data_IF_709423814661
#
_entry.id   IF_709423814661
#
_cell.length_a   1.000
_cell.length_b   1.000
_cell.length_c   1.000
_cell.angle_alpha   90.00
_cell.angle_beta   90.00
_cell.angle_gamma   90.00
#
_symmetry.space_group_name_H-M   'P 1'
#
loop_
_entity.id
_entity.type
_entity.pdbx_description
1 polymer ?
#
# COMPACT_ATOMS: atom_id res chain seq x y z
N UNK A 1 -83.49 -30.28 19.24
CA UNK A 1 -83.98 -30.10 18.18
C UNK A 1 -83.33 -28.68 17.15
N UNK A 2 -82.53 -29.40 16.21
CA UNK A 2 -82.32 -28.39 15.21
C UNK A 2 -80.69 -28.38 15.42
N UNK A 3 -79.86 -29.14 14.87
CA UNK A 3 -78.71 -29.14 13.54
C UNK A 3 -78.66 -27.66 13.05
N UNK A 4 -77.55 -27.08 12.34
CA UNK A 4 -76.00 -27.73 11.62
C UNK A 4 -75.32 -26.62 10.76
N UNK A 5 -74.09 -27.23 10.42
CA UNK A 5 -73.73 -26.22 9.50
C UNK A 5 -72.81 -24.53 9.81
N UNK A 6 -71.78 -24.51 9.30
CA UNK A 6 -70.40 -24.40 8.50
C UNK A 6 -69.62 -23.20 8.60
N UNK A 7 -68.36 -23.35 8.97
CA UNK A 7 -67.57 -22.89 7.99
C UNK A 7 -65.73 -22.65 8.12
N UNK A 8 -64.83 -23.26 7.82
CA UNK A 8 -63.45 -23.57 7.64
C UNK A 8 -62.86 -21.88 7.31
N UNK A 9 -62.12 -21.04 8.00
CA UNK A 9 -60.81 -20.65 7.25
C UNK A 9 -59.74 -19.82 8.26
N UNK A 10 -58.41 -20.37 7.68
CA UNK A 10 -57.60 -19.98 7.87
C UNK A 10 -57.39 -18.61 8.73
N UNK A 11 -55.89 -18.53 9.60
CA UNK A 11 -55.17 -17.99 9.63
C UNK A 11 -53.85 -18.10 10.73
N UNK A 12 -53.31 -18.46 10.59
CA UNK A 12 -51.17 -18.54 10.91
C UNK A 12 -51.44 -16.83 11.28
N UNK A 13 -51.45 -16.57 12.89
CA UNK A 13 -50.95 -15.23 13.13
C UNK A 13 -49.80 -15.43 14.33
N UNK A 14 -48.93 -16.18 13.80
CA UNK A 14 -47.20 -15.72 14.10
C UNK A 14 -46.54 -15.53 13.03
N UNK A 15 -46.78 -14.29 13.21
CA UNK A 15 -46.13 -13.57 12.19
C UNK A 15 -45.58 -11.86 12.99
N UNK A 16 -43.93 -11.91 12.86
CA UNK A 16 -42.96 -11.01 13.28
C UNK A 16 -42.68 -11.17 14.82
N UNK A 17 -42.16 -11.74 15.50
CA UNK A 17 -41.62 -11.40 16.75
C UNK A 17 -39.99 -12.12 16.88
N UNK A 18 -39.59 -12.17 16.00
CA UNK A 18 -37.63 -12.90 15.62
C UNK A 18 -37.04 -11.72 14.26
N UNK A 19 -37.72 -11.14 13.50
CA UNK A 19 -37.53 -10.01 12.48
C UNK A 19 -37.22 -8.76 13.13
N UNK A 20 -37.63 -8.45 14.75
CA UNK A 20 -37.57 -6.57 14.72
C UNK A 20 -35.73 -6.68 15.25
N UNK A 21 -35.41 -7.50 15.72
CA UNK A 21 -33.94 -7.51 16.56
C UNK A 21 -32.87 -7.19 15.53
N UNK A 22 -33.29 -8.02 14.07
CA UNK A 22 -31.83 -8.00 12.96
C UNK A 22 -31.60 -6.52 12.82
N UNK A 23 -32.61 -5.22 12.74
CA UNK A 23 -32.77 -4.27 11.72
C UNK A 23 -32.10 -2.64 12.39
N UNK A 24 -31.93 -2.88 13.73
CA UNK A 24 -30.97 -1.99 14.86
C UNK A 24 -29.70 -1.30 14.02
N UNK A 25 -29.25 -2.14 13.43
CA UNK A 25 -27.94 -2.42 12.81
C UNK A 25 -27.02 -1.52 11.41
N UNK A 26 -28.24 -0.67 11.32
CA UNK A 26 -28.20 0.47 10.53
C UNK A 26 -27.74 1.84 10.02
N UNK A 27 -27.57 2.24 11.59
CA UNK A 27 -27.18 3.65 11.52
C UNK A 27 -25.26 4.05 10.93
N UNK A 28 -25.36 3.86 9.47
CA UNK A 28 -24.02 4.30 9.30
C UNK A 28 -23.97 5.98 8.74
N UNK A 29 -23.43 6.87 9.19
CA UNK A 29 -22.98 8.40 8.44
C UNK A 29 -21.89 8.45 7.91
N UNK A 30 -21.80 8.87 6.80
CA UNK A 30 -20.29 9.80 5.92
C UNK A 30 -20.48 11.51 6.98
N UNK A 31 -18.89 11.28 7.40
CA UNK A 31 -18.90 12.71 8.02
C UNK A 31 -17.33 12.88 6.97
N UNK A 32 -17.23 14.29 6.48
CA UNK A 32 -16.02 14.92 6.17
C UNK A 32 -15.43 16.01 6.83
N UNK A 33 -14.02 15.88 7.21
CA UNK A 33 -13.26 16.50 8.57
C UNK A 33 -12.28 17.14 6.97
N UNK A 34 -11.79 18.43 7.65
CA UNK A 34 -10.86 19.41 6.87
C UNK A 34 -9.90 19.27 8.13
N UNK A 35 -8.39 19.36 7.88
CA UNK A 35 -7.49 19.38 8.62
C UNK A 35 -6.15 19.70 8.16
N UNK A 36 -5.52 20.97 8.65
CA UNK A 36 -4.48 21.81 7.80
C UNK A 36 -4.17 21.09 6.16
N UNK A 37 -3.91 20.31 5.88
CA UNK A 37 -3.85 20.10 4.12
C UNK A 37 -4.51 19.12 3.76
N UNK A 38 -5.31 18.10 4.53
CA UNK A 38 -5.94 16.86 4.21
C UNK A 38 -7.11 16.78 4.12
N UNK A 39 -8.02 16.38 3.53
CA UNK A 39 -9.62 16.19 3.28
C UNK A 39 -9.74 15.02 3.63
N UNK A 40 -10.59 14.43 4.70
CA UNK A 40 -11.03 12.99 4.86
C UNK A 40 -12.31 12.58 4.78
N UNK A 41 -13.00 11.66 3.88
CA UNK A 41 -14.06 11.00 3.78
C UNK A 41 -14.34 9.86 4.78
N UNK A 42 -15.05 9.98 5.59
CA UNK A 42 -15.09 8.55 6.61
C UNK A 42 -16.33 8.08 6.81
N UNK A 43 -16.38 7.08 7.27
CA UNK A 43 -18.19 6.25 7.66
C UNK A 43 -18.13 6.02 9.18
N UNK A 44 -19.05 6.38 10.14
CA UNK A 44 -18.70 6.23 11.17
C UNK A 44 -19.88 5.39 11.50
N UNK A 45 -20.01 4.36 12.78
CA UNK A 45 -20.87 3.70 13.32
C UNK A 45 -21.74 4.89 14.31
N UNK A 46 -23.04 4.65 14.61
CA UNK A 46 -23.45 5.89 15.41
C UNK A 46 -24.15 4.84 16.76
N UNK A 47 -23.77 3.81 16.78
CA UNK A 47 -24.49 3.04 17.75
C UNK A 47 -23.42 2.70 19.09
N UNK A 48 -23.33 3.01 20.60
CA UNK A 48 -22.58 2.62 21.73
C UNK A 48 -22.16 1.32 21.66
N UNK A 49 -21.33 0.56 21.19
CA UNK A 49 -20.52 -0.92 21.59
C UNK A 49 -20.17 -1.55 22.46
N UNK A 50 -20.37 -2.27 23.12
CA UNK A 50 -20.16 -3.19 24.35
C UNK A 50 -18.56 -3.19 24.53
N UNK A 51 -17.79 -2.61 24.95
CA UNK A 51 -16.22 -2.79 24.90
C UNK A 51 -15.35 -4.15 25.25
N UNK A 52 -15.58 -5.03 24.40
CA UNK A 52 -15.05 -6.36 24.92
C UNK A 52 -13.55 -5.81 24.44
N UNK A 53 -12.90 -5.86 26.05
CA UNK A 53 -11.04 -5.28 26.07
C UNK A 53 -10.96 -6.11 25.49
N UNK A 54 -9.62 -6.03 24.79
CA UNK A 54 -8.70 -6.76 23.68
C UNK A 54 -7.56 -5.78 23.81
N UNK A 55 -6.68 -5.86 25.04
CA UNK A 55 -5.79 -5.02 25.40
C UNK A 55 -4.84 -3.95 24.25
N UNK A 56 -4.41 -4.72 23.34
CA UNK A 56 -3.60 -4.66 22.64
C UNK A 56 -4.52 -3.94 20.76
N UNK A 57 -5.83 -4.10 20.85
CA UNK A 57 -6.41 -3.37 19.58
C UNK A 57 -6.05 -2.03 19.10
N UNK A 58 -5.61 -1.56 18.06
CA UNK A 58 -5.63 0.21 18.14
C UNK A 58 -7.52 0.17 17.40
N UNK A 59 -8.07 1.29 18.45
CA UNK A 59 -9.22 2.06 17.93
C UNK A 59 -9.17 3.02 17.23
N UNK A 60 -10.13 3.32 16.20
CA UNK A 60 -10.57 4.99 15.33
C UNK A 60 -11.71 5.28 15.06
N UNK A 61 -11.81 6.72 15.69
CA UNK A 61 -13.03 7.43 16.48
C UNK A 61 -13.04 8.61 15.77
N UNK A 62 -14.63 9.03 16.10
CA UNK A 62 -14.21 10.56 15.61
C UNK A 62 -14.53 11.24 16.90
N UNK A 63 -14.46 12.45 17.59
CA UNK A 63 -14.48 13.18 18.45
C UNK A 63 -14.40 14.92 18.17
N UNK A 64 -14.85 15.91 18.62
CA UNK A 64 -14.54 17.44 18.23
C UNK A 64 -13.87 17.36 17.06
N UNK A 65 -14.66 16.56 15.38
CA UNK A 65 -14.09 16.63 14.26
C UNK A 65 -13.17 16.42 13.85
N UNK A 66 -12.49 15.69 14.83
CA UNK A 66 -11.15 14.79 14.61
C UNK A 66 -11.31 13.42 14.59
N UNK A 67 -9.97 12.53 14.20
CA UNK A 67 -10.07 11.19 14.04
C UNK A 67 -8.86 11.21 15.44
N UNK A 68 -9.64 10.13 16.44
CA UNK A 68 -8.10 10.07 17.63
C UNK A 68 -8.15 8.53 17.41
N UNK A 69 -7.21 8.10 17.65
CA UNK A 69 -6.56 6.63 17.71
C UNK A 69 -6.39 6.19 19.00
N UNK A 70 -6.86 5.41 19.53
CA UNK A 70 -6.24 4.60 20.93
C UNK A 70 -6.35 3.30 21.21
N UNK A 71 -5.36 2.64 21.92
CA UNK A 71 -5.59 1.21 22.51
C UNK A 71 -6.52 0.79 23.23
N UNK A 72 -7.14 -0.26 22.71
CA UNK A 72 -8.04 -1.06 23.99
C UNK A 72 -9.30 0.06 24.04
N UNK A 73 -9.81 0.97 23.85
CA UNK A 73 -10.93 2.21 24.25
C UNK A 73 -11.65 2.88 23.42
N UNK A 74 -12.46 3.52 23.25
CA UNK A 74 -12.74 4.50 22.96
C UNK A 74 -14.06 5.66 23.30
N UNK A 75 -13.70 7.29 23.14
CA UNK A 75 -14.77 7.71 23.84
C UNK A 75 -16.27 8.66 22.68
N UNK A 76 -15.78 8.29 21.42
CA UNK A 76 -16.61 9.14 19.87
C UNK A 76 -17.02 7.67 19.71
N UNK A 77 -17.51 8.06 18.33
CA UNK A 77 -18.19 7.87 17.21
C UNK A 77 -17.35 6.44 16.53
N UNK A 78 -16.99 5.17 16.12
CA UNK A 78 -16.37 4.68 15.60
C UNK A 78 -16.45 4.83 14.34
N UNK A 79 -14.81 5.09 13.47
CA UNK A 79 -14.95 4.44 12.06
C UNK A 79 -15.35 2.95 11.80
N UNK A 80 -16.12 3.22 10.54
CA UNK A 80 -17.44 1.99 10.11
C UNK A 80 -17.08 2.13 8.82
N UNK A 81 -16.62 1.28 7.83
CA UNK A 81 -17.00 1.52 6.37
C UNK A 81 -16.13 2.08 5.16
N UNK A 82 -15.98 2.48 4.73
CA UNK A 82 -15.07 3.14 3.46
C UNK A 82 -14.10 4.15 3.88
N UNK A 83 -12.97 4.26 4.27
CA UNK A 83 -11.95 5.38 4.38
C UNK A 83 -11.68 5.75 3.09
N UNK A 84 -12.09 7.40 2.93
CA UNK A 84 -10.74 8.38 2.12
C UNK A 84 -10.55 9.39 2.96
N UNK A 85 -8.74 9.41 2.55
CA UNK A 85 -7.92 10.56 2.91
C UNK A 85 -7.19 11.22 1.72
N UNK A 86 -7.08 12.51 1.17
CA UNK A 86 -6.75 13.39 -0.07
C UNK A 86 -5.67 14.48 0.72
N UNK A 87 -4.68 14.53 -0.55
CA UNK A 87 -3.71 15.77 -0.41
C UNK A 87 -4.63 17.33 -0.34
N UNK A 88 -4.12 17.97 0.13
CA UNK A 88 -4.52 19.47 -0.04
C UNK A 88 -4.66 19.33 -2.05
N UNK A 89 -3.84 19.34 -2.48
CA UNK A 89 -4.08 19.13 -4.00
C UNK A 89 -5.50 18.21 -4.60
N UNK A 90 -6.17 17.67 -3.63
CA UNK A 90 -6.95 16.83 -3.83
C UNK A 90 -6.69 14.92 -4.21
N UNK A 91 -5.34 14.97 -4.38
CA UNK A 91 -5.36 13.52 -5.13
C UNK A 91 -5.88 12.89 -3.88
N UNK A 92 -6.04 11.65 -4.07
CA UNK A 92 -6.54 10.55 -3.13
C UNK A 92 -5.01 10.14 -2.15
N UNK A 93 -4.57 10.39 -0.79
CA UNK A 93 -3.64 9.66 -0.19
C UNK A 93 -3.85 8.55 0.42
N UNK A 94 -5.16 8.27 0.60
CA UNK A 94 -5.09 7.29 1.71
C UNK A 94 -6.83 6.37 1.28
N UNK A 95 -6.88 5.19 1.35
CA UNK A 95 -8.05 4.64 1.17
C UNK A 95 -8.25 3.32 1.32
N UNK A 96 -9.32 3.15 2.21
CA UNK A 96 -9.38 1.58 2.97
C UNK A 96 -11.06 1.50 3.81
N UNK A 97 -10.94 0.22 4.63
CA UNK A 97 -12.14 0.09 5.69
C UNK A 97 -11.98 -0.02 6.70
N UNK A 98 -12.95 0.36 7.67
CA UNK A 98 -12.79 0.31 8.57
C UNK A 98 -13.98 -0.73 9.50
N UNK A 99 -13.76 -1.49 10.56
CA UNK A 99 -15.17 -2.23 11.02
C UNK A 99 -14.67 -2.25 12.36
N UNK A 100 -16.25 -1.48 12.87
CA UNK A 100 -15.93 -0.60 14.53
C UNK A 100 -14.95 -0.40 14.72
N UNK A 101 -14.23 0.70 14.19
CA UNK A 101 -13.30 1.11 14.55
C UNK A 101 -11.99 0.76 13.90
N UNK A 102 -11.50 -0.57 13.36
CA UNK A 102 -10.66 -1.09 13.16
C UNK A 102 -10.41 -1.61 11.90
N UNK A 103 -9.14 -0.98 11.76
CA UNK A 103 -8.73 -1.25 10.41
C UNK A 103 -8.77 -2.79 9.39
N UNK A 104 -9.60 -3.18 8.27
CA UNK A 104 -9.66 -4.74 8.15
C UNK A 104 -9.60 -4.30 6.27
N UNK A 105 -8.82 -5.16 5.89
CA UNK A 105 -9.46 -5.55 4.52
C UNK A 105 -7.60 -4.86 3.98
N UNK A 106 -8.17 -4.37 2.65
CA UNK A 106 -6.89 -4.33 1.61
C UNK A 106 -6.61 -2.49 2.17
N UNK A 107 -5.88 -1.92 2.40
CA UNK A 107 -5.75 -0.36 2.35
C UNK A 107 -3.98 -0.43 1.55
N UNK A 108 -4.48 0.96 1.09
CA UNK A 108 -3.99 1.81 -0.39
C UNK A 108 -3.41 2.99 0.12
N UNK A 109 -2.49 3.45 -0.25
CA UNK A 109 -1.76 4.65 -0.18
C UNK A 109 -1.32 4.99 -1.23
N UNK A 110 -1.33 6.55 -1.73
CA UNK A 110 -0.90 6.75 -2.57
C UNK A 110 0.19 8.36 -2.78
N UNK A 111 0.85 8.18 -3.79
CA UNK A 111 1.81 9.76 -3.48
C UNK A 111 0.90 11.04 -4.15
N UNK A 112 1.06 12.08 -3.86
CA UNK A 112 0.49 13.60 -4.20
C UNK A 112 0.49 13.36 -5.98
N UNK A 113 0.55 12.41 -7.01
CA UNK A 113 0.73 12.48 -7.90
C UNK A 113 0.22 11.36 -8.94
N UNK A 114 -0.53 10.66 -7.78
CA UNK A 114 -1.81 9.28 -7.94
C UNK A 114 -1.14 8.48 -8.31
N UNK A 115 0.11 8.16 -7.99
CA UNK A 115 0.90 6.50 -8.11
C UNK A 115 0.66 6.11 -6.94
N UNK A 116 0.61 4.94 -6.93
CA UNK A 116 0.27 3.96 -5.43
C UNK A 116 1.66 4.04 -4.82
N UNK A 117 1.41 4.26 -3.67
CA UNK A 117 2.59 4.88 -2.74
C UNK A 117 3.10 2.96 -1.80
N UNK A 118 1.85 2.48 -1.73
CA UNK A 118 1.76 1.35 -0.52
C UNK A 118 0.47 0.62 -0.79
N UNK A 119 0.47 -0.79 -0.55
CA UNK A 119 -0.81 -1.57 -0.17
C UNK A 119 -0.33 -2.45 0.84
N UNK A 120 -1.39 -2.85 1.55
CA UNK A 120 -1.37 -3.33 2.70
C UNK A 120 -2.82 -4.01 3.22
N UNK A 121 -2.32 -5.62 3.80
CA UNK A 121 -3.56 -6.62 4.23
C UNK A 121 -3.72 -6.12 5.72
N UNK A 122 -4.28 -5.87 5.95
CA UNK A 122 -5.24 -5.38 7.76
C UNK A 122 -6.29 -6.38 7.98
N UNK A 123 -6.05 -6.78 9.50
CA UNK A 123 -7.03 -7.19 10.19
C UNK A 123 -7.24 -6.85 11.13
N UNK A 124 -8.62 -6.31 11.81
CA UNK A 124 -8.47 -6.17 13.39
C UNK A 124 -7.23 -5.03 13.95
N UNK A 125 -7.03 -3.60 13.23
CA UNK A 125 -5.99 -3.20 13.04
C UNK A 125 -4.48 -3.36 13.49
N UNK A 126 -4.36 -4.39 12.89
CA UNK A 126 -2.97 -5.33 12.48
C UNK A 126 -2.55 -5.36 10.97
N UNK A 127 -1.53 -5.30 10.52
CA UNK A 127 -1.09 -5.77 9.22
C UNK A 127 -0.86 -7.50 9.21
N UNK A 128 -1.65 -8.20 8.47
CA UNK A 128 -1.37 -9.50 8.53
C UNK A 128 -1.73 -9.68 7.36
N UNK A 129 -0.52 -9.97 6.53
CA UNK A 129 -0.73 -10.86 5.01
C UNK A 129 0.44 -9.48 4.00
N UNK A 130 0.55 -9.41 2.77
CA UNK A 130 1.54 -8.82 2.08
C UNK A 130 1.42 -7.38 2.32
N UNK A 131 2.75 -7.07 2.13
CA UNK A 131 2.56 -5.32 1.96
C UNK A 131 3.75 -5.15 0.92
N UNK A 132 3.14 -4.18 0.02
CA UNK A 132 4.26 -3.72 -0.98
C UNK A 132 4.08 -2.38 -0.91
N UNK A 133 5.40 -2.09 -1.59
CA UNK A 133 6.03 -0.35 -1.23
C UNK A 133 6.53 -0.59 -2.86
N UNK A 134 5.99 1.18 -3.20
CA UNK A 134 6.47 1.38 -4.46
C UNK A 134 7.04 3.13 -4.14
N UNK A 135 7.85 3.47 -5.08
CA UNK A 135 8.26 4.48 -5.72
C UNK A 135 7.35 5.76 -5.99
N UNK A 136 7.83 7.24 -6.57
CA UNK A 136 6.81 7.72 -7.23
C UNK A 136 6.38 7.30 -8.85
N UNK A 137 7.50 6.58 -8.92
CA UNK A 137 7.24 6.27 -10.56
C UNK A 137 6.42 4.77 -10.99
N UNK A 138 6.00 3.98 -9.58
CA UNK A 138 5.43 2.93 -9.65
C UNK A 138 6.54 1.95 -9.84
N UNK A 139 7.59 1.87 -9.61
CA UNK A 139 8.24 0.83 -9.63
C UNK A 139 8.02 -0.51 -7.74
N UNK A 140 8.21 -1.24 -7.90
CA UNK A 140 8.14 -1.93 -6.34
C UNK A 140 9.38 -1.52 -6.20
N UNK A 141 9.64 -1.42 -4.68
CA UNK A 141 11.09 -0.82 -3.95
C UNK A 141 10.85 -2.37 -2.92
N UNK A 142 9.98 -2.21 -2.42
CA UNK A 142 9.67 -3.66 -1.07
C UNK A 142 8.42 -4.29 -1.13
N UNK A 143 8.47 -5.32 -0.72
CA UNK A 143 7.45 -6.85 -0.42
C UNK A 143 8.08 -7.01 0.78
N UNK A 144 6.97 -7.19 1.76
CA UNK A 144 7.00 -7.58 3.00
C UNK A 144 5.83 -8.63 3.40
N UNK A 145 5.66 -9.69 4.49
CA UNK A 145 4.60 -10.71 5.22
C UNK A 145 4.35 -10.36 6.55
N UNK A 146 3.54 -9.93 6.80
CA UNK A 146 3.09 -10.12 8.25
C UNK A 146 2.05 -10.73 9.04
N UNK A 147 2.27 -11.14 10.40
CA UNK A 147 1.26 -12.02 10.92
C UNK A 147 1.18 -10.95 12.20
N UNK A 148 0.29 -10.56 12.70
CA UNK A 148 -0.39 -9.47 13.33
C UNK A 148 0.73 -8.32 14.05
N UNK A 149 0.82 -7.92 12.70
CA UNK A 149 1.77 -6.52 12.95
C UNK A 149 3.37 -7.06 13.22
N UNK A 150 3.29 -8.54 13.20
CA UNK A 150 5.21 -8.86 12.89
C UNK A 150 5.33 -9.37 11.65
N UNK A 151 6.70 -9.21 11.34
CA UNK A 151 7.59 -10.00 10.23
C UNK A 151 7.56 -11.66 10.09
N UNK A 152 6.82 -11.93 9.18
CA UNK A 152 6.92 -13.32 9.82
C UNK A 152 6.55 -13.95 8.06
N UNK A 153 7.89 -13.83 7.07
CA UNK A 153 7.97 -13.94 5.83
C UNK A 153 9.27 -13.71 5.44
N UNK A 154 9.18 -13.65 4.36
CA UNK A 154 10.54 -12.15 3.48
C UNK A 154 9.98 -11.48 3.43
N UNK A 155 10.76 -10.80 3.64
CA UNK A 155 10.99 -9.13 3.10
C UNK A 155 11.88 -9.02 2.10
N UNK A 156 11.66 -8.29 1.27
CA UNK A 156 12.37 -8.41 -0.21
C UNK A 156 12.63 -7.07 -0.46
N UNK A 157 13.60 -6.46 -0.92
CA UNK A 157 14.38 -4.99 -1.31
C UNK A 157 14.46 -5.47 -2.81
N UNK A 158 13.98 -4.49 -3.39
CA UNK A 158 14.78 -4.34 -4.71
C UNK A 158 15.28 -2.85 -5.41
N UNK A 159 16.12 -2.74 -5.98
CA UNK A 159 16.03 -1.98 -6.73
C UNK A 159 15.01 -1.03 -7.83
N UNK A 160 15.96 0.35 -8.46
CA UNK A 160 14.59 0.82 -9.71
C UNK A 160 15.10 -0.04 -10.91
N UNK A 161 15.52 -0.95 -10.91
CA UNK A 161 15.56 -1.53 -12.33
C UNK A 161 14.51 -2.97 -11.99
N UNK A 162 14.13 -3.22 -10.79
CA UNK A 162 13.38 -4.53 -10.19
C UNK A 162 14.23 -5.86 -9.91
N UNK A 163 15.61 -5.67 -9.49
CA UNK A 163 16.41 -6.68 -9.25
C UNK A 163 16.29 -6.59 -7.63
N UNK A 164 16.28 -7.88 -7.36
CA UNK A 164 16.61 -8.24 -5.49
C UNK A 164 17.99 -7.98 -5.52
N UNK A 165 18.08 -6.55 -3.94
CA UNK A 165 18.95 -6.12 -3.56
C UNK A 165 19.27 -6.83 -2.22
N UNK A 166 18.43 -6.87 -1.56
CA UNK A 166 18.17 -7.98 -0.44
C UNK A 166 17.00 -8.62 0.35
N UNK A 167 17.81 -9.55 0.40
CA UNK A 167 16.22 -10.53 1.21
C UNK A 167 16.56 -11.37 2.51
N UNK A 168 15.39 -10.88 3.48
CA UNK A 168 15.83 -11.32 4.40
C UNK A 168 14.33 -12.25 4.79
N UNK A 169 14.87 -13.16 5.98
CA UNK A 169 13.51 -14.08 6.23
C UNK A 169 13.18 -14.37 7.67
N UNK A 170 12.07 -13.78 8.02
CA UNK A 170 11.64 -13.35 9.68
C UNK A 170 10.48 -14.51 9.98
N UNK A 171 10.61 -14.79 11.11
CA UNK A 171 9.15 -15.61 11.67
C UNK A 171 8.89 -14.84 13.17
N UNK A 172 7.91 -14.75 13.20
CA UNK A 172 7.26 -13.99 14.31
C UNK A 172 8.05 -12.63 14.65
N UNK A 173 8.36 -11.71 13.78
CA UNK A 173 9.40 -10.86 14.14
C UNK A 173 10.70 -11.09 14.39
N UNK A 174 11.10 -12.45 14.73
CA UNK A 174 12.70 -12.83 14.75
C UNK A 174 13.12 -12.86 13.51
N UNK A 175 14.53 -12.55 13.11
CA UNK A 175 15.32 -12.41 12.10
C UNK A 175 15.72 -13.84 12.13
N UNK A 176 15.39 -14.90 10.93
CA UNK A 176 16.10 -16.06 10.95
C UNK A 176 16.86 -16.40 10.07
N UNK A 177 17.25 -15.28 9.04
CA UNK A 177 18.59 -15.51 7.76
C UNK A 177 18.29 -14.45 6.69
N UNK A 178 19.49 -13.98 6.13
CA UNK A 178 19.82 -12.49 5.39
C UNK A 178 20.98 -12.94 4.06
N UNK A 179 20.01 -12.94 2.84
CA UNK A 179 20.86 -12.86 1.78
C UNK A 179 20.67 -11.42 0.97
N UNK A 180 22.14 -11.57 0.86
CA UNK A 180 22.96 -9.94 0.53
C UNK A 180 22.64 -10.39 -1.32
N UNK A 181 22.71 -9.50 -2.32
CA UNK A 181 22.66 -9.78 -3.47
C UNK A 181 24.66 -9.38 -3.66
N UNK A 182 25.46 -9.58 -3.90
CA UNK A 182 26.53 -8.63 -4.74
C UNK A 182 26.07 -8.05 -5.26
N UNK A 183 27.06 -6.77 -5.40
CA UNK A 183 26.87 -5.73 -6.50
C UNK A 183 27.52 -6.47 -7.78
N UNK A 184 26.84 -6.11 -8.68
CA UNK A 184 27.52 -6.63 -10.13
C UNK A 184 28.41 -5.87 -10.37
N UNK A 185 29.41 -6.77 -10.17
CA UNK A 185 30.95 -6.30 -10.43
C UNK A 185 30.87 -5.61 -11.92
N UNK A 186 30.50 -4.78 -12.75
CA UNK A 186 31.05 -4.55 -14.46
C UNK A 186 32.30 -5.51 -14.87
N UNK A 187 32.33 -6.07 -15.30
CA UNK A 187 33.63 -6.18 -15.67
C UNK A 187 33.61 -5.62 -17.00
N UNK A 188 34.33 -4.61 -17.23
CA UNK A 188 34.99 -4.09 -17.88
C UNK A 188 36.18 -5.11 -18.43
N UNK A 189 36.12 -5.40 -19.92
CA UNK A 189 36.56 -6.09 -20.44
C UNK A 189 38.72 -5.90 -20.33
N UNK A 190 38.99 -6.43 -19.88
CA UNK A 190 40.52 -6.90 -19.43
C UNK A 190 41.19 -6.96 -20.82
N UNK A 191 41.06 -5.58 -21.56
CA UNK A 191 41.98 -5.99 -23.20
C UNK A 191 43.44 -6.92 -22.94
N UNK A 192 43.20 -7.76 -23.15
CA UNK A 192 44.84 -9.06 -23.48
C UNK A 192 45.43 -7.95 -24.25
N UNK A 193 46.79 -6.95 -23.69
CA UNK A 193 48.17 -6.33 -24.14
C UNK A 193 48.34 -7.82 -24.32
N UNK A 194 48.69 -8.81 -25.45
CA UNK A 194 49.35 -9.61 -26.05
C UNK A 194 50.70 -8.92 -26.47
N UNK A 195 51.71 -9.04 -25.53
CA UNK A 195 53.13 -8.48 -25.96
C UNK A 195 53.66 -10.09 -27.01
N UNK A 196 53.82 -10.47 -28.02
CA UNK A 196 54.67 -10.85 -28.86
C UNK A 196 55.04 -9.60 -30.13
N UNK A 197 56.29 -9.27 -29.93
CA UNK A 197 57.10 -8.94 -30.83
C UNK A 197 57.90 -9.62 -31.49
N UNK A 198 57.63 -9.81 -33.40
CA UNK A 198 58.67 -10.24 -33.94
C UNK A 198 58.34 -9.28 -35.30
N UNK A 199 59.82 -9.26 -35.40
CA UNK A 199 60.67 -8.50 -36.34
C UNK A 199 60.29 -8.24 -38.07
N UNK A 200 60.03 -7.06 -38.43
CA UNK A 200 60.53 -7.17 -39.95
C UNK A 200 60.88 -5.48 -39.92
N UNK A 201 61.52 -5.65 -41.07
CA UNK A 201 62.80 -4.39 -41.50
C UNK A 201 62.37 -3.26 -42.07
N UNK A 202 63.39 -2.58 -41.80
CA UNK A 202 62.81 -1.06 -41.90
C UNK A 202 63.15 -0.06 -43.49
N UNK A 203 61.90 0.46 -43.78
CA UNK A 203 61.78 1.62 -45.35
C UNK A 203 62.38 2.48 -44.91
N UNK A 204 63.27 3.44 -44.97
CA UNK A 204 63.33 4.85 -45.26
C UNK A 204 62.34 5.87 -46.13
N UNK A 205 62.65 7.06 -45.72
CA UNK A 205 61.35 8.05 -46.20
C UNK A 205 61.29 8.33 -47.16
N UNK A 206 60.29 9.01 -48.04
CA UNK A 206 60.29 10.30 -49.40
C UNK A 206 59.46 11.38 -48.46
N UNK A 207 60.18 12.31 -48.52
CA UNK A 207 59.59 13.70 -47.98
C UNK A 207 59.56 14.37 -49.97
N UNK A 208 57.92 14.84 -50.14
CA UNK A 208 57.96 16.35 -50.65
C UNK A 208 57.09 17.24 -50.58
N UNK A 209 57.05 18.69 -49.92
CA UNK A 209 56.54 19.71 -49.59
C UNK A 209 55.29 20.02 -51.12
N UNK A 210 54.63 20.49 -50.42
CA UNK A 210 54.21 21.97 -50.62
C UNK A 210 52.83 22.46 -50.17
N UNK A 211 52.91 24.25 -49.90
CA UNK A 211 52.17 24.85 -49.98
C UNK A 211 50.82 25.14 -49.83
N UNK A 212 50.02 25.51 -49.23
CA UNK A 212 49.01 26.96 -49.16
C UNK A 212 47.80 27.14 -50.65
N UNK A 213 47.06 27.27 -49.75
CA UNK A 213 46.27 28.64 -49.72
C UNK A 213 44.97 28.67 -49.45
N UNK A 214 44.39 29.62 -48.56
CA UNK A 214 43.83 30.34 -47.93
C UNK A 214 42.67 30.81 -49.32
N UNK A 215 41.36 30.66 -49.03
CA UNK A 215 40.36 31.27 -49.58
C UNK A 215 39.05 32.04 -49.32
N UNK A 216 39.00 33.00 -48.46
CA UNK A 216 38.09 33.23 -47.59
C UNK A 216 36.92 33.78 -48.84
N UNK A 217 35.83 33.94 -48.67
CA UNK A 217 34.62 34.86 -49.43
C UNK A 217 33.06 33.51 -49.99
N UNK A 218 32.41 34.37 -49.63
CA UNK A 218 30.93 35.46 -49.18
C UNK A 218 29.79 34.69 -49.26
N UNK A 219 28.86 35.05 -48.32
CA UNK A 219 27.27 35.83 -48.78
C UNK A 219 27.03 35.35 -49.97
N UNK A 220 25.66 34.52 -50.22
CA UNK A 220 24.40 35.15 -50.61
C UNK A 220 23.60 34.09 -50.33
#
# INVERSE_FOLDING_TARGET
MKAWFFIFLLFFQVTATSAQKKNALKKKSEIVLYQDSITIYANIYMGKLPVFRKEDALYYWTANEKIQTTRGDYDGKLLHGIYKEFYFNNSLKQKGKFNRGKKTGIWKSWHSNGEIRQIARWRNSRKNGASLTYDVTHTLLRKEKFKDDLLNGWVIDYDRQGKVIKKIKYKNGILLMEEKSSPTRNKTPKKQIDNNVTREKPIKPEVRDEKQKKKTEKQK
#
